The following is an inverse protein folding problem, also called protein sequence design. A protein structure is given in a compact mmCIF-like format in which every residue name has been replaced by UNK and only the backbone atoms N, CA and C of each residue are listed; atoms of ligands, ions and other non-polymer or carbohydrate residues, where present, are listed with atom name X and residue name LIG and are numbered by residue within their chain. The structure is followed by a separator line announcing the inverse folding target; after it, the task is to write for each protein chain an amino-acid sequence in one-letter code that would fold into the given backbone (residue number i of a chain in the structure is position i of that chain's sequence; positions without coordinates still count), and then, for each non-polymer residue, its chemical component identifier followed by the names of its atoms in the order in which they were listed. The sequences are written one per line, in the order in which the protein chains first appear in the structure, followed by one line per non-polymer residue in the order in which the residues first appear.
data_IF_634326390521
#
_entry.id   IF_634326390521
#
_cell.length_a   1.000
_cell.length_b   1.000
_cell.length_c   1.000
_cell.angle_alpha   90.00
_cell.angle_beta   90.00
_cell.angle_gamma   90.00
#
_symmetry.space_group_name_H-M   'P 1'
#
loop_
_entity.id
_entity.type
_entity.pdbx_description
1 polymer ?
#
# COMPACT_ATOMS: atom_id res chain seq x y z
N UNK A 1 -6.55 13.35 41.28
CA UNK A 1 -5.81 12.62 42.14
C UNK A 1 -4.53 11.66 41.22
N UNK A 2 -4.84 10.84 40.66
CA UNK A 2 -4.22 9.95 39.96
C UNK A 2 -3.43 10.79 38.79
N UNK A 3 -4.28 10.95 38.27
CA UNK A 3 -3.90 12.12 37.09
C UNK A 3 -2.94 12.64 36.95
N UNK A 4 -2.88 14.01 38.12
CA UNK A 4 -2.41 15.21 38.81
C UNK A 4 -0.88 14.40 39.21
N UNK A 5 -0.57 13.80 39.89
CA UNK A 5 0.65 12.63 40.12
C UNK A 5 1.25 12.57 39.50
N UNK A 6 0.40 11.61 38.06
CA UNK A 6 1.65 11.43 36.77
C UNK A 6 2.24 12.67 36.41
N UNK A 7 1.06 13.70 36.09
CA UNK A 7 1.16 14.87 35.03
C UNK A 7 2.34 15.57 36.06
N UNK A 8 2.42 15.95 37.60
CA UNK A 8 3.25 16.64 38.61
C UNK A 8 4.96 15.63 38.16
N UNK A 9 4.94 14.61 37.76
CA UNK A 9 6.16 13.51 37.97
C UNK A 9 6.16 13.56 36.20
N UNK A 10 6.30 14.23 35.41
CA UNK A 10 6.13 14.10 34.22
C UNK A 10 6.72 16.05 33.91
N UNK A 11 6.09 16.72 34.56
CA UNK A 11 6.97 17.76 34.92
C UNK A 11 7.88 18.19 35.14
N UNK A 12 8.19 17.55 36.34
CA UNK A 12 9.25 17.21 37.20
C UNK A 12 10.78 17.15 36.20
N UNK A 13 10.88 15.62 35.56
CA UNK A 13 11.61 15.71 35.07
C UNK A 13 11.37 15.98 33.49
N UNK A 14 10.76 16.95 33.03
CA UNK A 14 10.45 16.36 31.52
C UNK A 14 11.40 16.74 30.57
N UNK A 15 12.60 17.09 30.97
CA UNK A 15 13.97 16.76 29.88
C UNK A 15 14.45 15.16 29.63
N UNK A 16 14.21 14.69 30.74
CA UNK A 16 14.76 13.20 30.51
C UNK A 16 13.21 12.54 29.83
N UNK A 17 12.42 12.76 30.19
CA UNK A 17 10.87 12.05 29.45
C UNK A 17 11.08 12.60 27.68
N UNK A 18 11.76 13.66 27.49
CA UNK A 18 12.10 13.97 25.94
C UNK A 18 13.01 13.14 25.78
N UNK A 19 14.14 12.92 26.46
CA UNK A 19 15.30 12.49 25.73
C UNK A 19 14.90 10.49 25.61
N UNK A 20 14.32 10.32 26.42
CA UNK A 20 13.66 9.10 26.31
C UNK A 20 12.90 8.76 25.02
N UNK A 21 11.99 9.69 24.67
CA UNK A 21 10.69 10.15 23.74
C UNK A 21 11.88 10.53 22.52
N UNK A 22 12.72 10.80 22.60
CA UNK A 22 13.90 11.08 20.96
C UNK A 22 14.23 10.02 20.92
N UNK A 23 15.21 8.87 22.15
CA UNK A 23 15.86 7.63 22.15
C UNK A 23 14.28 6.49 21.43
N UNK A 24 12.94 6.62 22.14
CA UNK A 24 12.47 5.72 21.44
C UNK A 24 11.71 6.00 19.64
N UNK A 25 11.99 6.74 19.27
CA UNK A 25 11.30 7.50 18.46
C UNK A 25 12.52 7.28 17.19
N UNK A 26 13.86 7.01 17.41
CA UNK A 26 15.53 7.50 17.16
C UNK A 26 15.31 4.92 16.42
N UNK A 27 14.60 4.97 17.67
CA UNK A 27 14.83 3.18 17.67
C UNK A 27 13.63 2.74 16.63
N UNK A 28 12.64 3.65 16.80
CA UNK A 28 11.01 3.45 15.47
C UNK A 28 11.46 3.16 14.44
N UNK A 29 12.37 4.20 14.14
CA UNK A 29 12.89 4.51 12.66
C UNK A 29 13.63 2.92 11.88
N UNK A 30 14.59 2.49 12.53
CA UNK A 30 15.00 1.15 11.57
C UNK A 30 14.17 0.05 12.03
N UNK A 31 12.76 -0.18 12.78
CA UNK A 31 11.73 -0.67 13.30
C UNK A 31 11.11 -0.40 12.14
N UNK A 32 10.69 0.75 11.34
CA UNK A 32 9.41 0.84 10.59
C UNK A 32 10.53 0.89 9.43
N UNK A 33 11.54 0.85 8.82
CA UNK A 33 12.19 0.88 7.69
C UNK A 33 12.49 -0.90 7.03
N UNK A 34 12.00 -1.81 8.40
CA UNK A 34 12.72 -3.10 8.28
C UNK A 34 11.02 -3.59 7.83
N UNK A 35 9.96 -2.80 7.88
CA UNK A 35 8.91 -3.11 7.01
C UNK A 35 7.92 -2.35 5.59
N UNK A 36 8.86 -1.75 5.33
CA UNK A 36 9.16 -1.09 4.10
C UNK A 36 9.20 -2.18 2.77
N UNK A 37 9.13 -3.27 3.13
CA UNK A 37 9.78 -4.68 2.10
C UNK A 37 7.82 -5.40 2.52
N UNK A 38 6.68 -4.78 3.04
CA UNK A 38 6.33 -5.90 3.50
C UNK A 38 4.67 -4.99 3.72
N UNK A 39 4.82 -3.76 3.14
CA UNK A 39 3.33 -3.24 3.41
C UNK A 39 2.80 -3.41 2.25
N UNK A 40 2.18 -4.45 2.36
CA UNK A 40 1.36 -4.92 1.29
C UNK A 40 0.03 -3.76 1.70
N UNK A 41 -0.07 -3.01 1.05
CA UNK A 41 -1.37 -2.30 0.76
C UNK A 41 -2.67 -2.86 0.74
N UNK A 42 -2.61 -4.10 1.51
CA UNK A 42 -4.05 -5.09 1.35
C UNK A 42 -5.39 -4.07 1.48
N UNK A 43 -5.65 -4.03 0.32
CA UNK A 43 -6.85 -3.65 0.10
C UNK A 43 -8.35 -4.44 0.21
N UNK A 44 -7.76 -5.00 1.31
CA UNK A 44 -8.40 -6.26 2.08
C UNK A 44 -8.87 -5.69 4.26
N UNK A 45 -8.72 -4.68 3.89
CA UNK A 45 -9.32 -3.91 5.78
C UNK A 45 -10.60 -4.15 5.25
N UNK A 46 -11.35 -4.28 4.62
CA UNK A 46 -12.66 -4.56 4.90
C UNK A 46 -13.76 -6.02 4.64
N UNK A 47 -13.05 -6.77 4.74
CA UNK A 47 -13.82 -8.42 4.53
C UNK A 47 -13.54 -9.31 5.43
N UNK A 48 -14.21 -9.52 6.63
CA UNK A 48 -13.91 -10.81 7.44
C UNK A 48 -13.74 -12.30 6.50
N UNK A 49 -12.96 -13.35 6.55
CA UNK A 49 -12.40 -13.99 5.84
C UNK A 49 -13.65 -14.72 5.37
N UNK A 50 -14.67 -15.16 6.18
CA UNK A 50 -15.69 -15.48 6.15
C UNK A 50 -16.83 -14.92 5.34
N UNK A 51 -16.64 -14.44 4.22
CA UNK A 51 -17.57 -13.57 3.76
C UNK A 51 -17.75 -14.69 2.47
N UNK A 52 -18.77 -15.27 1.97
CA UNK A 52 -19.00 -15.70 0.79
C UNK A 52 -18.41 -15.67 -0.42
N UNK A 53 -18.07 -14.32 -0.90
CA UNK A 53 -17.60 -13.39 -1.24
C UNK A 53 -16.15 -13.86 -1.91
N UNK A 54 -15.12 -13.92 -0.27
CA UNK A 54 -14.13 -14.27 -0.40
C UNK A 54 -14.01 -15.45 -0.81
N UNK A 55 -14.74 -16.44 -0.18
CA UNK A 55 -14.70 -17.79 -0.79
C UNK A 55 -14.77 -18.20 -2.45
N UNK A 56 -15.70 -17.48 -2.96
CA UNK A 56 -15.90 -17.41 -4.02
C UNK A 56 -14.57 -16.77 -4.86
N UNK A 57 -13.87 -15.85 -4.97
CA UNK A 57 -12.79 -15.49 -5.19
C UNK A 57 -11.60 -16.09 -5.12
N UNK A 58 -11.39 -16.71 -3.75
CA UNK A 58 -10.14 -17.93 -3.91
C UNK A 58 -10.82 -19.23 -4.95
N UNK A 59 -11.57 -19.60 -4.87
CA UNK A 59 -12.49 -20.68 -5.77
C UNK A 59 -11.94 -20.30 -7.30
N UNK A 60 -11.83 -18.98 -7.97
CA UNK A 60 -11.93 -18.42 -9.11
C UNK A 60 -10.50 -18.14 -9.05
N UNK A 61 -9.53 -18.08 -8.32
CA UNK A 61 -8.56 -17.48 -7.97
C UNK A 61 -7.36 -19.05 -8.67
N UNK A 62 -7.79 -20.22 -7.47
CA UNK A 62 -7.77 -21.36 -8.23
C UNK A 62 -7.43 -22.17 -9.31
N UNK A 63 -8.98 -22.17 -9.61
CA UNK A 63 -9.59 -22.92 -10.85
C UNK A 63 -9.32 -22.29 -12.63
N UNK A 64 -8.79 -20.97 -12.26
CA UNK A 64 -8.88 -19.96 -13.65
C UNK A 64 -8.12 -19.08 -13.15
N UNK A 65 -7.23 -19.22 -13.20
CA UNK A 65 -5.79 -18.91 -13.28
C UNK A 65 -5.28 -18.83 -14.90
N UNK A 66 -6.30 -18.04 -15.68
CA UNK A 66 -5.74 -17.41 -16.67
C UNK A 66 -4.11 -16.43 -16.38
N UNK A 67 -3.28 -16.90 -16.61
CA UNK A 67 -2.19 -16.01 -16.21
C UNK A 67 -1.85 -14.61 -16.11
N UNK A 68 -3.01 -13.99 -15.80
CA UNK A 68 -3.21 -12.24 -15.75
C UNK A 68 -1.78 -12.23 -14.38
N UNK A 69 -0.55 -11.72 -14.71
CA UNK A 69 0.32 -11.19 -13.85
C UNK A 69 -0.34 -10.51 -13.13
N UNK A 70 -0.23 -10.11 -12.05
CA UNK A 70 -0.37 -9.50 -10.79
C UNK A 70 0.30 -8.07 -11.25
N UNK A 71 -1.01 -7.59 -11.71
CA UNK A 71 -0.51 -5.81 -12.68
C UNK A 71 -1.04 -6.02 -13.75
N UNK A 72 -2.10 -5.92 -13.98
CA UNK A 72 -3.04 -5.57 -15.32
C UNK A 72 -2.82 -4.21 -15.50
N UNK A 73 -1.73 -3.78 -15.81
CA UNK A 73 -1.85 -2.17 -16.61
C UNK A 73 -3.00 -1.59 -17.14
N UNK A 74 -4.29 -1.23 -16.77
CA UNK A 74 -4.78 -0.58 -18.53
C UNK A 74 -4.53 0.82 -18.49
N UNK A 75 -3.93 0.60 -20.03
CA UNK A 75 -3.71 2.15 -20.81
C UNK A 75 -4.75 2.69 -21.76
N UNK A 76 -5.12 3.69 -21.13
CA UNK A 76 -6.29 4.16 -21.99
C UNK A 76 -5.76 5.33 -22.75
N UNK A 77 -5.83 5.26 -23.90
CA UNK A 77 -5.48 6.61 -25.13
C UNK A 77 -6.60 7.47 -25.47
N UNK A 78 -6.52 8.59 -25.37
CA UNK A 78 -7.51 9.62 -26.02
C UNK A 78 -7.01 10.36 -26.88
N UNK A 79 -7.46 10.87 -28.03
CA UNK A 79 -7.76 11.28 -28.57
C UNK A 79 -8.71 12.13 -29.55
N UNK A 80 -8.30 13.28 -30.36
CA UNK A 80 -10.02 13.40 -31.27
C UNK A 80 -10.45 12.66 -32.40
N UNK A 81 -9.62 11.63 -32.78
CA UNK A 81 -9.62 10.68 -33.56
C UNK A 81 -8.88 9.58 -33.31
N UNK A 82 -9.22 8.69 -32.52
CA UNK A 82 -8.24 7.45 -32.37
C UNK A 82 -8.31 6.52 -33.01
N UNK A 83 -9.02 6.67 -34.42
CA UNK A 83 -8.24 5.64 -35.73
C UNK A 83 -7.51 6.42 -37.10
N UNK A 84 -6.79 7.34 -36.20
CA UNK A 84 -5.89 8.14 -36.69
C UNK A 84 -4.09 7.39 -36.85
N UNK A 85 -3.92 7.70 -38.48
CA UNK A 85 -2.49 7.20 -38.39
C UNK A 85 -1.48 7.43 -37.23
N UNK A 86 -1.48 8.51 -37.10
CA UNK A 86 -0.70 9.08 -35.61
C UNK A 86 -1.05 8.14 -34.46
N UNK A 87 -2.37 7.76 -34.23
CA UNK A 87 -2.41 7.02 -32.98
C UNK A 87 -2.14 5.43 -33.16
N UNK A 88 -2.33 4.91 -34.68
CA UNK A 88 -1.64 3.85 -34.73
C UNK A 88 -0.10 3.83 -34.94
N UNK A 89 0.35 4.25 -34.82
CA UNK A 89 2.03 4.63 -34.85
C UNK A 89 2.81 4.68 -33.70
N UNK A 90 1.77 5.52 -32.70
CA UNK A 90 1.84 5.21 -30.84
C UNK A 90 2.03 4.41 -30.44
N UNK A 91 0.16 3.56 -30.66
CA UNK A 91 0.69 2.37 -30.46
C UNK A 91 1.16 1.23 -31.05
N UNK A 92 1.87 1.28 -31.98
CA UNK A 92 3.14 0.23 -32.71
C UNK A 92 4.03 0.64 -31.32
N UNK A 93 4.56 1.49 -31.40
CA UNK A 93 5.46 2.17 -30.91
C UNK A 93 5.49 1.79 -29.25
N UNK A 94 4.17 1.75 -28.89
CA UNK A 94 4.02 1.67 -27.05
C UNK A 94 4.78 -0.03 -26.98
N UNK A 95 3.99 -0.25 -27.86
CA UNK A 95 3.46 -2.28 -28.02
C UNK A 95 5.26 -2.39 -28.37
N UNK A 96 6.01 -2.28 -28.72
CA UNK A 96 7.64 -2.45 -29.14
C UNK A 96 7.93 -1.96 -27.82
N UNK A 97 7.73 -1.54 -26.73
CA UNK A 97 8.55 -0.88 -25.70
C UNK A 97 7.82 -1.58 -24.02
N UNK A 98 6.44 -2.42 -24.69
CA UNK A 98 6.59 -3.08 -23.03
C UNK A 98 6.08 -4.36 -23.15
N UNK A 99 6.99 -4.83 -24.74
CA UNK A 99 7.23 -6.58 -24.83
C UNK A 99 8.39 -6.29 -25.28
#
# INVERSE_FOLDING_TARGET
MLFEKIANGVVRHYKKIIVIWLIALLLAIPAVMQLGSVMDYQMDLGSGDDQESIRAQKIIDEYFQESVAEGTIMVVLQDDDVISPAMQEYVLALQGRVT
#
